data_IF_579204282861
#
_entry.id   IF_579204282861
#
_cell.length_a   1.000
_cell.length_b   1.000
_cell.length_c   1.000
_cell.angle_alpha   90.00
_cell.angle_beta   90.00
_cell.angle_gamma   90.00
#
_symmetry.space_group_name_H-M   'P 1'
#
loop_
_entity.id
_entity.type
_entity.pdbx_description
1 polymer ?
#
# COMPACT_ATOMS: atom_id res chain seq x y z
N UNK A 1 22.20 -24.22 53.87
CA UNK A 1 22.46 -23.66 53.67
C UNK A 1 22.73 -22.80 52.38
N UNK A 2 21.94 -22.21 51.45
CA UNK A 2 20.66 -21.82 51.34
C UNK A 2 20.45 -21.79 50.06
N UNK A 3 19.27 -22.19 49.22
CA UNK A 3 18.58 -22.45 48.34
C UNK A 3 17.62 -20.81 47.80
N UNK A 4 17.88 -20.40 46.55
CA UNK A 4 16.86 -19.70 45.49
C UNK A 4 15.67 -18.73 46.67
N UNK A 5 15.82 -17.59 45.06
CA UNK A 5 14.30 -17.04 44.96
C UNK A 5 15.34 -15.73 44.45
N UNK A 6 15.26 -15.55 42.54
CA UNK A 6 13.65 -15.50 41.49
C UNK A 6 13.01 -14.42 41.85
N UNK A 7 12.73 -13.61 40.90
CA UNK A 7 11.74 -12.95 40.25
C UNK A 7 12.21 -11.23 40.05
N UNK A 8 11.26 -10.71 38.76
CA UNK A 8 10.60 -10.92 37.92
C UNK A 8 11.32 -9.79 36.73
N UNK A 9 11.57 -10.75 35.35
CA UNK A 9 11.19 -9.20 34.23
C UNK A 9 10.02 -8.35 34.26
N UNK A 10 10.29 -6.68 33.59
CA UNK A 10 9.45 -6.36 33.08
C UNK A 10 8.01 -6.70 32.21
N UNK A 11 7.15 -5.93 33.03
CA UNK A 11 5.24 -6.12 32.53
C UNK A 11 5.53 -5.51 31.01
N UNK A 12 5.44 -6.45 30.42
CA UNK A 12 4.63 -6.17 28.80
C UNK A 12 3.26 -6.56 28.78
N UNK A 13 3.16 -5.29 28.81
CA UNK A 13 1.22 -5.15 28.67
C UNK A 13 0.77 -5.38 27.69
N UNK A 14 0.86 -6.73 27.43
CA UNK A 14 -0.36 -7.48 26.31
C UNK A 14 -1.43 -6.33 26.55
N UNK A 15 -1.87 -5.04 25.55
CA UNK A 15 -2.85 -4.36 24.96
C UNK A 15 -4.13 -5.80 24.55
N UNK A 16 -5.13 -5.71 24.81
CA UNK A 16 -6.05 -6.69 24.55
C UNK A 16 -6.47 -5.80 22.65
N UNK A 17 -6.38 -7.02 22.32
CA UNK A 17 -6.98 -7.10 20.83
C UNK A 17 -8.17 -6.50 20.20
N UNK A 18 -9.27 -6.04 21.38
CA UNK A 18 -10.36 -5.40 20.38
C UNK A 18 -9.93 -3.89 20.85
N UNK A 19 -9.09 -3.44 21.68
CA UNK A 19 -8.41 -1.91 21.97
C UNK A 19 -7.78 -1.74 20.91
N UNK A 20 -6.93 -2.78 20.39
CA UNK A 20 -6.19 -2.24 18.98
C UNK A 20 -6.93 -2.15 17.62
N UNK A 21 -7.95 -3.11 17.63
CA UNK A 21 -8.70 -2.78 16.30
C UNK A 21 -9.49 -1.99 16.53
N UNK A 22 -9.98 -1.25 17.64
CA UNK A 22 -10.94 -0.17 17.77
C UNK A 22 -9.88 0.59 17.30
N UNK A 23 -8.27 0.96 17.83
CA UNK A 23 -7.48 2.39 17.32
C UNK A 23 -7.24 2.41 16.08
N UNK A 24 -7.04 1.18 15.58
CA UNK A 24 -6.59 1.10 14.21
C UNK A 24 -8.03 1.30 13.50
N UNK A 25 -9.11 0.95 13.39
CA UNK A 25 -10.35 1.41 12.90
C UNK A 25 -10.60 2.91 12.73
N UNK A 26 -10.10 3.71 14.01
CA UNK A 26 -10.25 5.24 14.23
C UNK A 26 -8.94 5.31 12.82
N UNK A 27 -8.25 5.23 13.00
CA UNK A 27 -7.01 5.70 12.34
C UNK A 27 -7.35 5.64 10.96
N UNK A 28 -7.57 4.14 10.69
CA UNK A 28 -8.20 4.18 9.06
C UNK A 28 -8.90 5.47 8.94
N UNK A 29 -10.53 5.43 10.12
CA UNK A 29 -11.50 6.56 9.05
C UNK A 29 -10.61 8.08 9.24
N UNK A 30 -10.04 8.16 9.80
CA UNK A 30 -9.31 9.41 10.25
C UNK A 30 -8.63 9.85 8.86
N UNK A 31 -7.41 8.99 8.32
CA UNK A 31 -6.86 8.82 6.98
C UNK A 31 -7.68 8.70 5.75
N UNK A 32 -8.67 8.28 5.80
CA UNK A 32 -9.47 8.66 4.34
C UNK A 32 -10.00 9.86 4.46
N UNK A 33 -10.46 10.27 5.55
CA UNK A 33 -11.31 11.61 5.84
C UNK A 33 -10.14 12.51 5.35
N UNK A 34 -9.18 12.38 5.94
CA UNK A 34 -8.03 13.50 5.66
C UNK A 34 -7.55 13.71 3.80
N UNK A 35 -7.49 12.14 3.32
CA UNK A 35 -8.00 11.86 1.78
C UNK A 35 -8.84 13.00 1.26
N UNK A 36 -10.17 12.45 1.90
CA UNK A 36 -11.08 13.00 1.10
C UNK A 36 -11.12 14.95 1.27
N UNK A 37 -10.17 15.47 2.08
CA UNK A 37 -10.06 16.75 2.02
C UNK A 37 -9.14 17.37 1.37
N UNK A 38 -8.51 16.52 0.72
CA UNK A 38 -7.04 17.20 -0.24
C UNK A 38 -7.76 16.40 -1.76
N UNK A 39 -8.07 15.28 -1.52
CA UNK A 39 -8.91 14.67 -3.33
C UNK A 39 -9.90 15.32 -4.09
N UNK A 40 -10.81 15.79 -2.70
CA UNK A 40 -11.95 15.83 -2.53
C UNK A 40 -13.23 15.00 -3.19
N UNK A 41 -14.35 14.68 -3.16
CA UNK A 41 -15.35 13.53 -3.64
C UNK A 41 -15.46 13.03 -5.28
N UNK A 42 -15.62 11.56 -4.80
CA UNK A 42 -15.28 11.23 -6.31
C UNK A 42 -16.71 11.97 -7.04
N UNK A 43 -16.74 11.88 -8.71
CA UNK A 43 -17.97 12.22 -9.29
C UNK A 43 -18.95 10.72 -9.43
N UNK A 44 -18.16 9.85 -9.17
CA UNK A 44 -18.75 8.51 -9.45
C UNK A 44 -18.24 7.71 -8.26
N UNK A 45 -19.46 6.91 -7.66
CA UNK A 45 -19.18 6.05 -5.99
C UNK A 45 -18.41 4.91 -7.25
N UNK A 46 -17.29 4.48 -6.18
CA UNK A 46 -16.56 3.39 -6.43
C UNK A 46 -17.76 1.73 -6.53
N UNK A 47 -17.51 0.90 -7.38
CA UNK A 47 -18.53 -0.16 -7.48
C UNK A 47 -18.06 -1.15 -6.48
N UNK A 48 -18.92 -2.18 -5.60
CA UNK A 48 -18.47 -2.40 -4.21
C UNK A 48 -17.26 -3.48 -4.56
N UNK A 49 -16.56 -3.78 -3.42
CA UNK A 49 -15.59 -5.14 -3.53
C UNK A 49 -16.35 -6.09 -2.90
N UNK A 50 -16.14 -7.18 -3.24
CA UNK A 50 -16.37 -8.61 -2.63
C UNK A 50 -14.99 -8.79 -2.33
N UNK A 51 -14.16 -7.59 -0.95
CA UNK A 51 -12.82 -8.53 0.02
C UNK A 51 -12.60 -9.47 0.17
N UNK A 52 -13.74 -10.41 0.25
CA UNK A 52 -13.26 -11.83 0.58
C UNK A 52 -13.26 -12.54 -0.61
N UNK A 53 -13.52 -12.38 -1.75
CA UNK A 53 -13.18 -13.11 -3.30
C UNK A 53 -11.61 -12.23 -4.14
N UNK A 54 -11.50 -11.14 -3.73
CA UNK A 54 -10.19 -10.21 -3.89
C UNK A 54 -9.23 -11.02 -2.81
N UNK A 55 -9.32 -10.88 -1.77
CA UNK A 55 -8.13 -11.56 -0.83
C UNK A 55 -7.93 -12.97 -0.92
N UNK A 56 -8.91 -13.62 -1.57
CA UNK A 56 -8.55 -15.30 -1.87
C UNK A 56 -8.25 -15.51 -3.35
N UNK A 57 -8.26 -14.97 -4.04
CA UNK A 57 -7.47 -14.68 -5.59
C UNK A 57 -6.01 -14.03 -5.41
N UNK A 58 -5.50 -13.63 -4.53
CA UNK A 58 -4.32 -13.01 -3.88
C UNK A 58 -3.61 -13.49 -2.88
N UNK A 59 -4.12 -14.13 -2.59
CA UNK A 59 -3.83 -15.05 -1.21
C UNK A 59 -2.91 -14.71 -0.34
N UNK A 60 -3.47 -13.44 0.21
CA UNK A 60 -3.15 -12.71 1.10
C UNK A 60 -4.41 -11.35 1.82
N UNK A 61 -4.58 -11.44 2.98
CA UNK A 61 -5.04 -10.25 3.47
C UNK A 61 -4.33 -8.98 2.80
N UNK A 62 -5.18 -7.92 2.31
CA UNK A 62 -4.90 -6.35 2.47
C UNK A 62 -4.89 -5.92 3.43
N UNK A 63 -4.62 -4.42 3.38
CA UNK A 63 -4.55 -3.51 4.46
C UNK A 63 -5.96 -2.67 5.02
N UNK A 64 -5.94 -2.51 5.90
CA UNK A 64 -7.22 -1.90 6.08
C UNK A 64 -7.31 -0.89 5.64
N UNK A 65 -6.70 0.10 5.80
CA UNK A 65 -6.40 1.47 5.30
C UNK A 65 -6.76 1.83 3.46
N UNK A 66 -6.27 0.28 2.91
CA UNK A 66 -6.73 0.48 1.42
C UNK A 66 -7.88 0.14 1.17
N UNK A 67 -8.49 -0.97 1.46
CA UNK A 67 -9.49 -1.16 2.09
C UNK A 67 -10.40 0.23 1.98
N UNK A 68 -10.46 0.51 3.27
CA UNK A 68 -11.61 1.91 3.61
C UNK A 68 -11.13 2.67 2.43
N UNK A 69 -10.17 2.88 1.40
CA UNK A 69 -10.12 4.02 0.70
C UNK A 69 -10.63 3.25 -0.87
N UNK A 70 -10.40 2.40 -0.96
CA UNK A 70 -11.40 1.57 -2.04
C UNK A 70 -12.56 1.69 -2.29
N UNK A 71 -13.01 0.84 -1.00
CA UNK A 71 -14.51 1.44 -0.52
C UNK A 71 -15.21 2.76 -0.88
N UNK A 72 -14.49 3.89 -0.47
CA UNK A 72 -14.57 5.27 -1.05
C UNK A 72 -14.39 5.76 -2.03
N UNK A 73 -13.01 5.25 -3.15
CA UNK A 73 -12.96 5.99 -3.82
C UNK A 73 -12.65 4.95 -5.15
N UNK A 74 -13.46 5.32 -6.21
CA UNK A 74 -12.83 4.82 -7.68
C UNK A 74 -11.43 4.72 -8.03
N UNK A 75 -10.81 3.69 -8.90
CA UNK A 75 -9.48 3.71 -9.43
C UNK A 75 -9.31 5.62 -9.95
N UNK A 76 -7.96 5.97 -9.69
CA UNK A 76 -7.73 7.06 -9.93
C UNK A 76 -5.92 7.11 -9.92
N UNK A 77 -6.04 8.49 -11.00
CA UNK A 77 -4.85 8.70 -11.07
C UNK A 77 -4.48 10.46 -10.76
N UNK A 78 -3.56 10.79 -9.80
CA UNK A 78 -3.33 11.71 -9.24
C UNK A 78 -1.98 12.22 -10.06
N UNK A 79 -2.58 13.93 -10.67
CA UNK A 79 -1.62 14.82 -11.10
C UNK A 79 -1.02 13.95 -12.02
N UNK A 80 -1.71 13.45 -13.14
CA UNK A 80 -1.02 12.59 -14.10
C UNK A 80 0.24 11.72 -14.00
N UNK A 81 0.08 10.81 -13.07
CA UNK A 81 1.61 11.01 -12.58
C UNK A 81 1.09 9.30 -12.08
N UNK A 82 0.60 8.98 -10.64
CA UNK A 82 0.42 8.05 -9.43
C UNK A 82 -0.75 7.52 -9.98
N UNK A 83 -1.18 6.19 -10.21
CA UNK A 83 -2.09 5.65 -10.41
C UNK A 83 -1.94 4.37 -10.09
N UNK A 84 -3.41 4.53 -8.84
CA UNK A 84 -3.99 3.60 -7.91
C UNK A 84 -4.64 2.52 -8.57
N UNK A 85 -4.37 1.31 -8.65
CA UNK A 85 -5.03 0.13 -8.61
C UNK A 85 -6.23 -0.41 -7.77
N UNK A 86 -7.57 -0.36 -8.11
CA UNK A 86 -8.92 -1.28 -7.49
C UNK A 86 -9.28 -1.90 -8.07
N UNK A 87 -9.83 -2.87 -7.43
CA UNK A 87 -10.28 -4.30 -7.69
C UNK A 87 -11.44 -4.22 -8.94
N UNK A 88 -12.40 -3.22 -8.84
CA UNK A 88 -13.50 -3.62 -9.56
C UNK A 88 -13.07 -2.56 -10.03
N UNK A 89 -12.15 -1.44 -10.63
CA UNK A 89 -12.07 -0.86 -11.57
C UNK A 89 -12.07 -1.69 -13.31
N UNK A 90 -12.59 -1.57 -14.18
CA UNK A 90 -13.37 -1.97 -15.38
C UNK A 90 -12.01 -1.61 -16.05
N UNK A 91 -11.31 -1.06 -16.06
CA UNK A 91 -10.01 -1.22 -16.93
C UNK A 91 -9.12 -2.14 -16.52
N UNK A 92 -8.52 -2.96 -17.41
CA UNK A 92 -7.46 -3.71 -16.90
C UNK A 92 -6.40 -3.35 -16.82
N UNK A 93 -6.05 -2.30 -16.99
CA UNK A 93 -4.20 -1.42 -16.85
C UNK A 93 -4.22 -0.74 -15.40
N UNK A 94 -5.48 -0.71 -15.23
CA UNK A 94 -6.17 -0.04 -13.74
C UNK A 94 -6.61 -1.07 -12.54
N UNK A 95 -6.84 -2.30 -12.77
CA UNK A 95 -6.96 -3.07 -12.15
C UNK A 95 -5.66 -3.79 -11.33
N UNK A 96 -6.64 -4.10 -9.95
CA UNK A 96 -5.41 -4.36 -9.07
C UNK A 96 -5.55 -6.23 -8.91
N UNK A 97 -6.37 -6.76 -9.92
CA UNK A 97 -6.26 -8.12 -9.65
C UNK A 97 -5.69 -8.78 -11.27
N UNK A 98 -5.59 -7.60 -12.73
CA UNK A 98 -5.66 -7.92 -14.10
C UNK A 98 -4.21 -7.26 -13.77
N UNK A 99 -3.60 -6.33 -13.82
CA UNK A 99 -2.84 -5.50 -14.26
C UNK A 99 -1.25 -5.81 -12.68
N UNK A 100 -1.73 -4.96 -11.45
CA UNK A 100 -1.03 -5.00 -10.48
C UNK A 100 -0.32 -6.36 -9.82
N UNK A 101 -1.55 -7.53 -10.21
CA UNK A 101 -0.76 -9.20 -10.41
C UNK A 101 -0.12 -9.40 -11.04
N UNK A 102 -0.29 -9.00 -12.54
CA UNK A 102 0.82 -8.93 -13.76
C UNK A 102 2.14 -8.53 -13.56
N UNK A 103 2.58 -7.18 -13.18
CA UNK A 103 3.51 -6.71 -12.67
C UNK A 103 4.04 -7.14 -11.57
N UNK A 104 3.38 -7.71 -10.23
CA UNK A 104 4.13 -8.69 -9.30
C UNK A 104 4.74 -10.13 -10.06
N UNK A 105 4.26 -10.59 -11.36
CA UNK A 105 4.38 -11.40 -11.37
C UNK A 105 6.02 -11.73 -12.67
N UNK A 106 5.64 -10.33 -13.37
CA UNK A 106 6.76 -9.76 -13.87
C UNK A 106 7.94 -9.18 -13.33
N UNK A 107 7.75 -8.76 -12.02
CA UNK A 107 9.10 -8.71 -11.28
C UNK A 107 9.74 -10.36 -10.57
N UNK A 108 8.38 -11.08 -10.31
CA UNK A 108 9.18 -12.22 -10.03
C UNK A 108 9.82 -13.19 -10.64
N UNK A 109 9.74 -13.46 -11.94
CA UNK A 109 10.22 -13.59 -13.08
C UNK A 109 11.73 -12.57 -13.19
N UNK A 110 11.54 -11.29 -13.24
CA UNK A 110 13.05 -10.57 -13.61
C UNK A 110 13.90 -10.89 -11.96
N UNK A 111 13.17 -11.00 -10.86
CA UNK A 111 13.98 -11.36 -9.29
C UNK A 111 14.78 -12.93 -9.91
N UNK A 112 14.53 -13.63 -10.32
CA UNK A 112 14.49 -14.89 -10.39
C UNK A 112 15.93 -15.10 -11.57
N UNK A 113 15.74 -14.02 -12.36
CA UNK A 113 16.56 -14.35 -13.94
C UNK A 113 17.81 -13.01 -13.40
N UNK A 114 17.94 -12.04 -12.72
CA UNK A 114 18.81 -11.50 -11.72
C UNK A 114 18.78 -10.92 -10.49
N UNK A 115 18.72 -11.88 -9.51
CA UNK A 115 18.76 -11.84 -8.29
C UNK A 115 19.60 -10.77 -7.41
N UNK A 116 20.94 -10.63 -8.02
CA UNK A 116 21.53 -9.68 -7.37
C UNK A 116 21.30 -7.97 -7.81
N UNK A 117 20.39 -8.40 -8.78
CA UNK A 117 19.89 -6.68 -9.18
C UNK A 117 18.42 -6.35 -7.82
N UNK A 118 17.87 -7.28 -7.59
CA UNK A 118 16.69 -7.07 -6.31
C UNK A 118 17.00 -7.10 -4.90
N UNK A 119 16.81 -5.88 -4.73
CA UNK A 119 16.59 -5.68 -2.95
C UNK A 119 16.04 -6.37 -1.78
N UNK A 120 14.56 -6.58 -2.60
CA UNK A 120 13.44 -7.41 -2.02
C UNK A 120 13.31 -8.73 -2.51
N UNK A 121 12.46 -9.69 -2.13
CA UNK A 121 11.81 -10.68 -2.35
C UNK A 121 10.74 -10.20 -2.97
N UNK A 122 9.90 -11.19 -4.12
CA UNK A 122 8.71 -10.76 -4.46
C UNK A 122 7.47 -11.80 -3.75
N UNK A 123 6.58 -11.43 -3.40
CA UNK A 123 5.25 -12.09 -2.72
C UNK A 123 5.07 -13.50 -3.96
N UNK A 124 4.58 -14.82 -3.37
CA UNK A 124 4.35 -15.43 -2.17
C UNK A 124 5.53 -15.20 -0.96
N UNK A 125 6.31 -15.12 -1.53
CA UNK A 125 7.87 -14.67 -0.77
C UNK A 125 7.48 -14.09 1.01
N UNK A 126 7.88 -14.53 1.96
CA UNK A 126 7.70 -13.57 3.08
C UNK A 126 8.55 -12.06 2.81
N UNK A 127 8.10 -11.00 3.12
CA UNK A 127 8.40 -9.98 2.74
C UNK A 127 8.42 -9.13 1.62
N UNK A 128 7.89 -9.86 0.55
CA UNK A 128 7.79 -9.88 -0.50
C UNK A 128 7.24 -8.53 -0.92
N UNK A 129 7.81 -8.41 -2.15
CA UNK A 129 6.96 -6.90 -3.09
C UNK A 129 4.93 -7.54 -3.67
N UNK A 130 4.44 -6.66 -3.46
CA UNK A 130 2.87 -6.75 -3.89
C UNK A 130 2.09 -5.84 -4.25
N UNK A 131 2.51 -5.67 -6.16
CA UNK A 131 2.21 -4.05 -6.46
C UNK A 131 0.38 -3.77 -6.01
N UNK A 132 0.61 -2.48 -6.27
CA UNK A 132 -1.23 -2.35 -6.03
C UNK A 132 -0.92 -0.74 -7.00
N UNK A 133 0.06 -0.50 -7.50
CA UNK A 133 -0.11 0.90 -8.50
C UNK A 133 1.23 0.72 -9.06
N UNK A 134 1.36 2.58 -10.17
CA UNK A 134 2.28 2.56 -10.53
C UNK A 134 2.07 4.07 -10.95
N UNK A 135 3.25 4.51 -11.46
CA UNK A 135 3.32 5.53 -12.35
C UNK A 135 3.75 5.72 -13.34
N UNK A 136 3.76 7.42 -13.96
CA UNK A 136 4.23 7.20 -15.58
C UNK A 136 5.32 7.07 -16.07
N UNK A 137 6.59 7.12 -15.00
CA UNK A 137 7.66 6.88 -15.06
C UNK A 137 8.47 5.72 -15.06
N UNK A 138 7.86 4.87 -15.55
CA UNK A 138 8.08 3.49 -15.32
C UNK A 138 8.12 2.73 -13.58
N UNK A 139 8.16 3.50 -12.22
CA UNK A 139 8.30 3.14 -11.35
C UNK A 139 6.94 2.25 -10.46
N UNK A 140 6.80 1.48 -9.77
CA UNK A 140 6.17 0.67 -9.47
C UNK A 140 6.03 0.89 -7.85
N UNK A 141 4.28 0.67 -7.59
CA UNK A 141 4.29 1.04 -5.96
C UNK A 141 4.02 -0.33 -5.58
N UNK A 142 4.04 -0.33 -4.38
CA UNK A 142 4.48 -1.65 -3.66
C UNK A 142 4.08 -1.79 -2.47
N UNK A 143 3.74 -2.84 -2.20
CA UNK A 143 3.19 -3.25 -0.45
C UNK A 143 4.54 -4.13 -0.04
N UNK A 144 4.94 -3.85 0.81
CA UNK A 144 6.06 -4.76 1.64
C UNK A 144 5.16 -5.64 2.40
N UNK A 145 5.10 -6.84 2.30
CA UNK A 145 4.05 -8.12 2.80
C UNK A 145 4.74 -8.34 3.82
N UNK A 146 5.87 -7.73 4.83
CA UNK A 146 6.15 -8.24 6.30
C UNK A 146 4.78 -7.72 7.55
N UNK A 147 4.89 -9.25 7.81
CA UNK A 147 3.78 -9.15 9.33
C UNK A 147 2.47 -9.38 8.54
N UNK A 148 1.80 -8.49 9.41
CA UNK A 148 0.15 -8.21 9.38
C UNK A 148 -0.14 -7.12 8.74
N UNK A 149 -0.57 -7.27 7.92
CA UNK A 149 -1.21 -6.65 6.75
C UNK A 149 -1.51 -4.86 7.01
N UNK A 150 -1.74 -4.51 7.93
CA UNK A 150 -2.18 -3.08 8.37
C UNK A 150 -0.94 -2.76 8.64
N UNK A 151 0.26 -3.11 9.05
CA UNK A 151 1.40 -2.84 8.91
C UNK A 151 2.47 -2.43 8.23
N UNK A 152 2.07 -2.90 6.65
CA UNK A 152 2.84 -2.66 5.31
C UNK A 152 2.71 -1.88 5.44
N UNK A 153 4.04 -1.67 4.71
CA UNK A 153 5.08 -0.08 4.72
C UNK A 153 4.79 -0.11 2.90
N UNK A 154 5.01 1.12 2.40
CA UNK A 154 5.17 1.23 0.95
C UNK A 154 6.27 0.93 0.33
N UNK A 155 6.65 0.48 -0.93
CA UNK A 155 8.48 0.80 -1.56
C UNK A 155 7.99 1.05 -3.14
N UNK A 156 8.52 2.08 -3.45
CA UNK A 156 8.60 2.57 -4.56
C UNK A 156 9.71 2.15 -5.15
N UNK A 157 9.74 1.95 -6.41
CA UNK A 157 10.88 1.64 -7.17
C UNK A 157 10.51 1.07 -8.59
N UNK A 158 11.66 0.71 -9.48
CA UNK A 158 11.50 0.06 -10.88
C UNK A 158 11.92 -1.16 -10.56
N UNK A 159 11.65 -2.13 -11.47
CA UNK A 159 11.85 -3.48 -11.33
C UNK A 159 13.79 -3.86 -11.31
N UNK A 160 14.26 -3.07 -10.98
CA UNK A 160 15.74 -2.94 -10.28
C UNK A 160 16.10 -2.57 -8.75
N UNK A 161 17.35 -2.18 -8.84
CA UNK A 161 18.28 -1.97 -7.89
C UNK A 161 17.65 -1.12 -7.06
N UNK A 162 17.16 0.13 -7.85
CA UNK A 162 16.51 1.68 -7.07
C UNK A 162 15.63 1.11 -6.45
N UNK A 163 14.98 0.95 -5.22
CA UNK A 163 14.06 1.02 -4.57
C UNK A 163 13.76 1.52 -3.16
N UNK A 164 12.96 2.93 -3.16
CA UNK A 164 12.71 4.06 -1.55
C UNK A 164 11.76 2.92 -1.07
N UNK A 165 11.84 3.14 0.52
CA UNK A 165 11.17 2.65 1.02
C UNK A 165 10.79 3.68 1.82
N UNK A 166 9.24 3.45 1.76
CA UNK A 166 8.67 4.86 2.28
C UNK A 166 7.67 4.24 4.17
N UNK A 167 8.49 4.81 5.00
CA UNK A 167 8.36 4.48 5.82
C UNK A 167 6.81 5.18 6.43
N UNK A 168 5.57 4.62 6.33
CA UNK A 168 4.18 4.69 6.35
C UNK A 168 3.66 4.01 5.45
N UNK A 169 2.26 4.15 6.16
CA UNK A 169 1.27 2.61 5.14
C UNK A 169 0.69 3.16 3.49
N UNK A 170 -0.61 2.86 3.06
CA UNK A 170 -0.67 3.23 2.08
C UNK A 170 -1.34 4.38 1.98
N UNK A 171 -2.36 4.87 2.84
CA UNK A 171 -2.68 6.13 2.80
C UNK A 171 -1.93 7.65 3.37
N UNK A 172 -1.01 6.84 4.38
CA UNK A 172 -0.05 8.27 4.54
C UNK A 172 0.83 8.30 3.17
N UNK A 173 1.60 7.53 2.90
CA UNK A 173 1.88 7.52 1.15
C UNK A 173 0.53 8.42 0.31
N UNK A 174 -0.22 8.32 0.14
CA UNK A 174 -1.12 9.19 -0.66
C UNK A 174 -1.32 10.20 -0.09
N UNK A 175 -1.56 10.88 0.99
CA UNK A 175 -1.45 11.63 1.70
C UNK A 175 -0.08 12.85 1.33
N UNK A 176 0.95 12.04 1.58
CA UNK A 176 2.37 12.77 1.45
C UNK A 176 2.70 13.23 0.10
N UNK A 177 2.18 11.89 -1.09
CA UNK A 177 2.04 12.72 -2.30
C UNK A 177 1.16 13.63 -2.68
N UNK A 178 -0.36 13.63 -2.09
CA UNK A 178 -0.98 14.55 -2.82
C UNK A 178 -0.82 16.25 -2.22
N UNK A 179 0.08 16.29 -0.65
CA UNK A 179 0.52 17.36 -0.03
C UNK A 179 2.08 17.72 -0.45
N UNK A 180 2.47 17.21 -1.32
CA UNK A 180 4.19 17.73 -1.81
C UNK A 180 4.99 17.17 -0.58
N UNK A 181 4.63 16.24 -0.39
CA UNK A 181 5.87 16.05 0.81
C UNK A 181 6.68 14.69 0.75
N UNK A 182 6.78 14.52 -0.48
CA UNK A 182 7.89 13.45 -0.43
C UNK A 182 8.69 14.27 -1.27
N UNK A 183 9.84 13.93 -0.45
CA UNK A 183 11.22 14.32 -0.37
C UNK A 183 12.18 13.65 -1.12
N UNK A 184 11.39 12.75 -2.50
CA UNK A 184 12.69 11.64 -2.95
C UNK A 184 13.06 11.61 -4.77
N UNK A 185 13.85 11.64 -5.12
CA UNK A 185 14.80 12.02 -6.38
C UNK A 185 13.50 11.70 -6.99
N UNK A 186 13.34 10.27 -7.37
CA UNK A 186 12.46 9.73 -8.56
C UNK A 186 11.02 10.29 -8.37
N UNK A 187 10.84 11.16 -7.99
CA UNK A 187 9.72 11.98 -7.97
C UNK A 187 10.03 13.25 -9.03
N UNK A 188 11.34 13.82 -9.00
CA UNK A 188 11.40 14.97 -10.01
C UNK A 188 10.71 16.25 -9.47
N UNK A 189 9.84 16.65 -10.77
CA UNK A 189 8.99 17.99 -10.78
C UNK A 189 7.84 17.93 -10.21
N UNK A 190 7.47 16.67 -9.75
CA UNK A 190 6.42 16.00 -8.57
C UNK A 190 6.13 16.27 -7.08
N UNK A 191 7.63 17.30 -6.91
CA UNK A 191 7.35 17.81 -5.60
C UNK A 191 6.22 18.35 -4.89
N UNK A 192 5.17 19.06 -6.44
CA UNK A 192 4.35 20.23 -5.72
C UNK A 192 3.20 19.52 -5.20
N UNK A 193 2.22 20.18 -4.11
CA UNK A 193 1.07 19.68 -4.25
C UNK A 193 -0.35 18.97 -5.10
N UNK A 194 -1.22 18.31 -4.79
CA UNK A 194 -2.05 18.29 -5.63
C UNK A 194 -2.67 19.36 -6.74
N UNK A 195 -2.33 18.97 -7.75
CA UNK A 195 -2.81 19.92 -9.04
C UNK A 195 -4.09 19.17 -9.60
N UNK A 196 -4.10 17.73 -10.27
CA UNK A 196 -5.42 17.67 -10.39
C UNK A 196 -5.32 16.05 -10.22
N UNK A 197 -6.94 15.57 -10.12
CA UNK A 197 -7.27 14.30 -9.95
C UNK A 197 -7.90 14.04 -10.91
N UNK A 198 -7.83 12.91 -11.46
CA UNK A 198 -9.08 11.78 -12.42
C UNK A 198 -9.87 10.43 -11.42
N UNK A 199 -10.85 10.69 -11.80
CA UNK A 199 -11.51 9.38 -11.62
C UNK A 199 -11.97 8.76 -12.35
N UNK A 200 -11.34 7.32 -12.18
CA UNK A 200 -11.93 6.11 -13.00
C UNK A 200 -12.98 4.79 -12.88
N UNK A 201 -13.96 5.34 -13.28
CA UNK A 201 -14.65 3.51 -13.30
C UNK A 201 -14.22 2.55 -13.77
#
# INVERSE_FOLDING_TARGET
MSVGTDNLPGDTRHRSGAAVMRETGEHVGAAVTELAKVLGHPDVDPLPVDWAAVERQLGVGLPADYKAFADAYPALFINEYLRVCHPSCSDAQRNLLLDAQVRTRSLRELTAEFPEMHVYPVYPAPGGLLCWGNNTSREQCYWLTEGHPDDWRVVIGEQEDYCWLFDGNFCDFLLASCRGELAHPFYGSFTGPLEKVDFVR
#
